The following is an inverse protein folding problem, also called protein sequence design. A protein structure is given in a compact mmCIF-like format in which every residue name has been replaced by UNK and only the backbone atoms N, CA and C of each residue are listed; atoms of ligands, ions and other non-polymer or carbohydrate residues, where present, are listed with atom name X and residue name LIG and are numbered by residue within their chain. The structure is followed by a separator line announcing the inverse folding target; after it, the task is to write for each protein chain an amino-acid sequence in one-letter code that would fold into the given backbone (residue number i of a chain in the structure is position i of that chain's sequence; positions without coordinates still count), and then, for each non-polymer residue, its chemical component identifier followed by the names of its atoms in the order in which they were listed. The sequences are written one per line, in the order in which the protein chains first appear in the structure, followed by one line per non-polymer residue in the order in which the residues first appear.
data_IF_411700576857
#
_entry.id   IF_411700576857
#
_cell.length_a   1.000
_cell.length_b   1.000
_cell.length_c   1.000
_cell.angle_alpha   90.00
_cell.angle_beta   90.00
_cell.angle_gamma   90.00
#
_symmetry.space_group_name_H-M   'P 1'
#
loop_
_entity.id
_entity.type
_entity.pdbx_description
1 polymer ?
#
# COMPACT_ATOMS: atom_id res chain seq x y z
N UNK A 1 14.97 7.17 12.15
CA UNK A 1 13.84 7.70 11.86
C UNK A 1 12.86 6.96 11.23
N UNK A 2 11.71 7.06 11.48
CA UNK A 2 10.58 6.47 10.96
C UNK A 2 9.45 7.39 10.63
N UNK A 3 8.62 7.20 9.32
CA UNK A 3 7.61 7.49 8.13
C UNK A 3 6.39 6.26 8.09
N UNK A 4 5.56 6.65 8.11
CA UNK A 4 4.38 5.58 8.03
C UNK A 4 3.05 6.60 7.65
N UNK A 5 2.30 5.40 7.12
CA UNK A 5 1.52 6.17 6.22
C UNK A 5 1.43 6.72 4.89
N UNK A 6 0.41 7.89 4.29
CA UNK A 6 0.63 8.69 2.87
C UNK A 6 -0.26 9.58 2.99
N UNK A 7 -0.24 10.97 2.15
CA UNK A 7 -1.03 12.08 2.13
C UNK A 7 -1.15 12.99 3.50
N UNK A 8 -1.93 12.97 3.82
CA UNK A 8 -2.45 13.50 4.83
C UNK A 8 -2.56 12.90 6.18
N UNK A 9 -2.29 11.94 6.28
CA UNK A 9 -2.57 10.60 7.44
C UNK A 9 -0.93 9.55 7.72
N UNK A 10 0.52 10.75 7.47
CA UNK A 10 1.38 10.23 7.38
C UNK A 10 1.88 10.53 8.94
N UNK A 11 2.43 9.56 9.51
CA UNK A 11 3.04 9.51 11.01
C UNK A 11 4.56 9.75 10.53
N UNK A 12 5.08 10.35 11.38
CA UNK A 12 6.80 10.85 11.36
C UNK A 12 7.40 10.42 13.09
N UNK A 13 8.43 9.68 13.34
CA UNK A 13 9.00 9.82 14.72
C UNK A 13 10.68 9.62 14.15
N UNK A 14 10.96 10.54 15.12
CA UNK A 14 12.30 10.91 15.66
C UNK A 14 13.12 10.35 16.79
N UNK A 15 13.79 9.44 16.96
CA UNK A 15 14.35 8.87 17.70
C UNK A 15 15.14 9.90 18.68
N UNK A 16 15.02 9.80 20.00
CA UNK A 16 15.75 10.60 20.75
C UNK A 16 17.48 10.15 20.53
N UNK A 17 17.71 9.22 19.97
CA UNK A 17 19.61 9.01 19.63
C UNK A 17 19.74 9.27 18.06
N UNK A 18 18.84 9.37 17.47
CA UNK A 18 19.17 10.55 16.21
C UNK A 18 19.08 11.43 16.66
N UNK A 19 18.15 12.48 17.32
CA UNK A 19 18.25 14.42 17.89
C UNK A 19 19.50 13.80 18.84
N UNK A 20 19.99 13.41 19.20
CA UNK A 20 21.57 13.27 20.20
C UNK A 20 22.69 13.53 19.52
N UNK A 21 22.14 12.41 18.11
CA UNK A 21 23.26 12.75 16.98
C UNK A 21 23.48 13.68 15.94
N UNK A 22 22.37 14.82 16.01
CA UNK A 22 22.48 15.77 15.57
C UNK A 22 21.25 16.10 14.61
N UNK A 23 20.36 15.21 14.08
CA UNK A 23 19.03 14.92 13.72
C UNK A 23 18.09 16.37 13.53
N UNK A 24 18.07 17.25 12.96
CA UNK A 24 17.14 17.69 12.72
C UNK A 24 15.87 17.84 11.64
N UNK A 25 14.80 18.80 11.79
CA UNK A 25 13.87 18.80 10.81
C UNK A 25 14.34 19.05 9.37
N UNK A 26 15.13 19.76 9.24
CA UNK A 26 16.03 20.07 7.99
C UNK A 26 16.58 19.36 7.09
N UNK A 27 16.94 18.23 7.52
CA UNK A 27 17.70 17.11 7.27
C UNK A 27 16.60 16.01 6.48
N UNK A 28 15.71 16.48 6.93
CA UNK A 28 14.50 15.05 5.94
C UNK A 28 14.14 16.33 4.44
N UNK A 29 14.29 17.47 4.21
CA UNK A 29 14.50 18.15 3.44
C UNK A 29 15.41 17.71 2.53
N UNK A 30 16.40 17.88 3.01
CA UNK A 30 18.08 17.28 2.42
C UNK A 30 17.83 15.89 2.09
N UNK A 31 17.52 14.71 2.46
CA UNK A 31 16.95 13.15 2.13
C UNK A 31 15.89 13.17 0.98
N UNK A 32 14.82 14.27 1.08
CA UNK A 32 14.10 14.42 -0.17
C UNK A 32 14.62 14.97 -1.18
N UNK A 33 15.01 15.89 -1.22
CA UNK A 33 16.08 16.57 -2.16
C UNK A 33 17.04 15.91 -3.02
N UNK A 34 17.92 14.97 -2.27
CA UNK A 34 18.87 14.07 -2.82
C UNK A 34 18.76 12.97 -3.44
N UNK A 35 17.16 12.29 -2.86
CA UNK A 35 16.58 11.48 -3.15
C UNK A 35 15.94 11.15 -4.42
N UNK A 36 15.08 12.59 -4.84
CA UNK A 36 14.08 12.64 -5.27
C UNK A 36 15.28 12.92 -7.01
N UNK A 37 16.36 13.69 -6.88
CA UNK A 37 17.08 13.93 -7.64
C UNK A 37 18.09 12.54 -8.51
N UNK A 38 18.19 11.70 -7.07
CA UNK A 38 19.03 10.11 -7.48
C UNK A 38 17.83 9.46 -8.35
N UNK A 39 16.86 9.31 -7.89
CA UNK A 39 15.98 8.18 -8.12
C UNK A 39 15.24 8.72 -9.35
N UNK A 40 15.07 9.87 -9.27
CA UNK A 40 14.31 10.77 -10.74
C UNK A 40 15.00 11.63 -11.44
N UNK A 41 16.48 11.69 -11.85
CA UNK A 41 17.20 12.37 -12.66
C UNK A 41 16.71 12.98 -13.32
N UNK A 42 15.95 11.98 -14.68
CA UNK A 42 15.70 11.54 -16.20
C UNK A 42 14.42 12.73 -16.25
N UNK A 43 13.39 13.07 -15.10
CA UNK A 43 12.67 14.06 -14.94
C UNK A 43 12.65 14.97 -14.13
N UNK A 44 13.12 14.79 -12.99
CA UNK A 44 13.42 15.91 -12.12
C UNK A 44 14.70 16.85 -12.32
N UNK A 45 14.48 17.94 -12.05
CA UNK A 45 16.06 18.74 -12.74
C UNK A 45 16.12 19.93 -11.45
N UNK A 46 15.16 20.01 -11.02
CA UNK A 46 14.83 21.21 -9.35
C UNK A 46 14.35 20.76 -8.96
N UNK A 47 14.46 20.51 -7.28
CA UNK A 47 13.65 20.04 -6.25
C UNK A 47 13.81 21.23 -4.89
N UNK A 48 12.71 22.12 -4.51
CA UNK A 48 12.56 22.74 -3.38
C UNK A 48 11.74 22.17 -2.67
N UNK A 49 12.06 21.79 -1.02
CA UNK A 49 11.24 21.22 -0.40
C UNK A 49 11.31 21.97 0.72
N UNK A 50 9.96 22.62 1.35
CA UNK A 50 9.52 23.52 2.63
C UNK A 50 8.72 22.68 4.05
N UNK A 51 9.08 22.22 4.81
CA UNK A 51 8.68 21.78 5.75
C UNK A 51 8.19 22.76 6.97
N UNK A 52 6.96 22.47 6.77
CA UNK A 52 5.82 23.47 7.68
C UNK A 52 5.90 22.60 9.23
N UNK A 53 6.04 23.50 10.35
CA UNK A 53 5.81 23.12 11.81
C UNK A 53 4.77 24.07 12.57
N UNK A 54 4.24 24.77 12.06
CA UNK A 54 3.36 25.93 12.59
C UNK A 54 2.03 25.17 11.87
N UNK A 55 1.12 25.20 13.10
CA UNK A 55 -0.29 24.32 13.37
C UNK A 55 -1.04 24.95 12.37
N UNK A 56 -0.77 26.57 12.29
CA UNK A 56 -2.30 27.17 11.57
C UNK A 56 -1.41 27.09 10.06
N UNK A 57 -0.36 27.21 9.58
CA UNK A 57 0.01 26.81 8.38
C UNK A 57 -0.39 25.46 7.96
N UNK A 58 0.02 24.39 8.67
CA UNK A 58 -0.07 23.14 8.36
C UNK A 58 -1.63 22.96 8.08
N UNK A 59 -2.56 23.42 8.91
CA UNK A 59 -3.57 23.08 8.59
C UNK A 59 -4.55 24.26 7.64
N UNK A 60 -4.00 24.80 6.67
CA UNK A 60 -4.05 25.51 5.58
C UNK A 60 -3.61 25.19 4.61
N UNK A 61 -2.54 24.74 4.53
CA UNK A 61 -1.98 23.51 3.35
C UNK A 61 -2.57 22.36 3.12
N UNK A 62 -3.22 21.85 4.63
CA UNK A 62 -3.81 20.88 4.37
C UNK A 62 -4.89 20.73 3.36
N UNK A 63 -5.85 21.95 3.48
CA UNK A 63 -6.98 22.22 2.95
C UNK A 63 -6.50 22.65 1.23
N UNK A 64 -5.01 23.20 0.60
CA UNK A 64 -4.92 23.60 -0.23
C UNK A 64 -4.75 21.50 -0.62
N UNK A 65 -3.97 20.72 0.13
CA UNK A 65 -3.74 19.97 -0.18
C UNK A 65 -4.31 18.87 -0.83
N UNK A 66 -5.89 18.65 0.09
CA UNK A 66 -7.19 17.96 -0.51
C UNK A 66 -7.98 17.57 -1.96
N UNK A 67 -7.99 18.95 -2.16
CA UNK A 67 -8.33 19.07 -4.01
C UNK A 67 -7.38 18.17 -4.81
N UNK A 68 -5.79 18.36 -4.90
CA UNK A 68 -4.96 17.41 -5.59
C UNK A 68 -5.06 15.94 -5.27
N UNK A 69 -5.52 15.46 -4.04
CA UNK A 69 -5.62 14.26 -3.78
C UNK A 69 -7.03 13.74 -4.51
N UNK A 70 -8.03 14.39 -4.24
CA UNK A 70 -9.56 14.13 -5.04
C UNK A 70 -9.28 14.38 -6.33
N UNK A 71 -8.49 15.05 -7.26
CA UNK A 71 -8.14 15.28 -8.70
C UNK A 71 -7.35 14.13 -9.25
N UNK A 72 -6.45 13.10 -7.65
CA UNK A 72 -6.06 11.90 -8.36
C UNK A 72 -6.71 10.90 -8.22
N UNK A 73 -7.64 10.75 -6.93
CA UNK A 73 -8.81 9.41 -7.11
C UNK A 73 -9.53 9.55 -8.25
N UNK A 74 -10.38 10.79 -8.58
CA UNK A 74 -11.22 11.23 -9.65
C UNK A 74 -10.54 10.35 -10.88
N UNK A 75 -9.30 10.30 -11.09
CA UNK A 75 -8.78 9.77 -12.13
C UNK A 75 -8.95 8.17 -12.62
N UNK A 76 -8.91 7.69 -11.24
CA UNK A 76 -9.28 6.11 -11.18
C UNK A 76 -10.35 5.62 -11.11
N UNK A 77 -11.44 6.75 -10.26
CA UNK A 77 -12.79 6.25 -10.02
C UNK A 77 -13.76 5.56 -11.07
N UNK A 78 -13.54 5.79 -12.42
CA UNK A 78 -14.34 5.73 -13.31
C UNK A 78 -13.81 4.48 -13.85
N UNK A 79 -12.50 3.63 -13.70
CA UNK A 79 -11.59 2.07 -13.76
C UNK A 79 -12.27 1.27 -13.45
N UNK A 80 -12.67 0.14 -14.02
CA UNK A 80 -12.83 -1.28 -12.97
C UNK A 80 -11.88 -2.16 -13.48
N UNK A 81 -11.70 -3.52 -13.01
CA UNK A 81 -10.98 -3.85 -13.19
C UNK A 81 -11.28 -5.14 -14.22
N UNK A 82 -12.66 -5.20 -14.47
CA UNK A 82 -13.01 -5.46 -15.86
C UNK A 82 -12.58 -4.67 -17.17
N UNK A 83 -12.27 -3.62 -16.92
CA UNK A 83 -11.72 -2.24 -17.76
C UNK A 83 -10.37 -2.57 -18.05
N UNK A 84 -9.68 -3.13 -17.48
CA UNK A 84 -8.19 -3.36 -18.05
C UNK A 84 -7.97 -4.53 -18.46
N UNK A 85 -6.93 -4.98 -19.52
CA UNK A 85 -6.47 -6.58 -19.11
C UNK A 85 -5.17 -6.36 -18.16
N UNK A 86 -4.39 -5.61 -17.99
CA UNK A 86 -3.32 -5.78 -17.06
C UNK A 86 -3.57 -5.10 -15.85
N UNK A 87 -3.19 -5.77 -14.86
CA UNK A 87 -2.62 -5.44 -13.17
C UNK A 87 -1.37 -5.40 -13.40
N UNK A 88 -0.86 -4.65 -12.09
CA UNK A 88 -0.18 -4.14 -11.96
C UNK A 88 0.89 -4.70 -10.46
N UNK A 89 2.23 -5.72 -11.09
CA UNK A 89 2.39 -6.26 -9.51
C UNK A 89 3.06 -4.85 -8.46
N UNK A 90 3.80 -4.88 -7.00
CA UNK A 90 4.11 -3.93 -6.58
C UNK A 90 5.22 -4.80 -5.44
N UNK A 91 6.43 -4.47 -5.79
CA UNK A 91 7.67 -5.89 -4.86
C UNK A 91 8.87 -4.40 -3.94
N UNK A 92 8.36 -3.68 -3.75
CA UNK A 92 8.89 -2.26 -3.50
C UNK A 92 9.53 -2.75 -2.13
N UNK A 93 8.30 -3.38 -1.09
CA UNK A 93 8.15 -3.46 0.09
C UNK A 93 8.88 -5.05 0.35
N UNK A 94 9.49 -5.57 -0.51
CA UNK A 94 10.63 -6.81 -0.16
C UNK A 94 11.80 -6.72 0.63
N UNK A 95 11.94 -5.24 0.71
CA UNK A 95 12.88 -5.06 1.84
C UNK A 95 12.81 -5.43 3.04
N UNK A 96 11.10 -5.09 3.34
CA UNK A 96 11.07 -5.79 4.29
C UNK A 96 10.21 -7.58 4.71
N UNK A 97 9.69 -7.53 3.69
CA UNK A 97 9.00 -8.95 3.62
C UNK A 97 9.18 -10.05 2.05
N UNK A 98 10.24 -10.29 2.30
CA UNK A 98 11.10 -10.87 0.85
C UNK A 98 10.08 -11.69 0.26
N UNK A 99 9.05 -12.37 0.36
CA UNK A 99 8.13 -12.98 -0.71
C UNK A 99 6.56 -12.17 -0.84
N UNK A 100 6.84 -11.13 -0.53
CA UNK A 100 5.30 -10.74 -0.40
C UNK A 100 5.38 -9.60 -1.53
N UNK A 101 4.04 -10.31 -2.51
CA UNK A 101 3.64 -9.63 -3.83
C UNK A 101 2.44 -8.75 -3.63
N UNK A 102 2.44 -7.15 -3.67
CA UNK A 102 1.10 -6.37 -3.87
C UNK A 102 0.56 -6.94 -5.27
N UNK A 103 -0.82 -6.94 -5.80
CA UNK A 103 -1.20 -6.75 -7.08
C UNK A 103 -2.08 -5.65 -6.84
N UNK A 104 -2.15 -4.84 -7.75
CA UNK A 104 -2.80 -3.58 -7.70
C UNK A 104 -3.31 -3.22 -9.12
N UNK A 105 -4.92 -3.72 -8.61
CA UNK A 105 -6.47 -3.31 -9.60
C UNK A 105 -6.58 -1.75 -9.97
N UNK A 106 -7.40 -1.75 -10.42
CA UNK A 106 -8.47 0.05 -10.26
C UNK A 106 -9.38 -0.13 -9.30
N UNK A 107 -9.58 -1.24 -8.63
CA UNK A 107 -10.28 -1.61 -7.90
C UNK A 107 -10.14 -1.98 -6.13
N UNK A 108 -8.82 -2.17 -6.20
CA UNK A 108 -7.70 -2.90 -5.41
C UNK A 108 -6.36 -2.19 -5.08
N UNK A 109 -6.30 -1.19 -4.53
CA UNK A 109 -4.81 -0.44 -4.37
C UNK A 109 -4.66 -1.15 -3.31
N UNK A 110 -3.03 -0.69 -3.65
CA UNK A 110 -2.06 -1.27 -2.53
C UNK A 110 -2.05 -1.09 -1.32
N UNK A 111 -2.08 -1.92 -0.50
CA UNK A 111 -2.34 -1.90 0.72
C UNK A 111 -1.72 -0.86 2.19
N UNK A 112 -0.25 -0.55 1.21
CA UNK A 112 -0.47 0.94 1.81
C UNK A 112 -0.96 2.18 1.61
N UNK A 113 -2.01 1.88 0.74
CA UNK A 113 -3.01 3.53 0.63
C UNK A 113 -2.39 4.53 -0.28
N UNK A 114 -1.14 3.76 -0.87
CA UNK A 114 -0.51 5.15 -1.32
C UNK A 114 -0.53 4.68 -3.19
N UNK A 115 0.09 3.42 -3.31
CA UNK A 115 0.03 2.76 -4.96
C UNK A 115 -1.09 2.45 -5.34
N UNK A 116 -2.04 3.33 -6.06
CA UNK A 116 -3.07 3.29 -7.00
C UNK A 116 -2.50 2.18 -8.14
N UNK A 117 -3.23 1.94 -9.11
CA UNK A 117 -3.08 1.17 -10.02
C UNK A 117 -2.28 2.22 -11.53
N UNK A 118 -2.92 3.46 -11.55
CA UNK A 118 -2.59 4.70 -12.29
C UNK A 118 -0.86 4.65 -11.79
N UNK A 119 -0.71 5.17 -10.77
CA UNK A 119 0.74 5.18 -9.75
C UNK A 119 1.90 3.76 -10.13
N UNK A 120 1.37 2.45 -10.19
CA UNK A 120 1.95 1.81 -10.79
C UNK A 120 2.53 1.73 -11.94
N UNK A 121 1.47 1.86 -12.77
CA UNK A 121 1.43 2.00 -14.35
C UNK A 121 2.92 3.18 -14.88
N UNK A 122 2.35 4.87 -14.42
CA UNK A 122 3.57 5.68 -14.25
C UNK A 122 4.70 5.07 -13.64
N UNK A 123 5.03 4.56 -12.87
CA UNK A 123 6.18 4.19 -12.16
C UNK A 123 6.56 3.03 -12.66
N UNK A 124 6.00 2.40 -14.13
CA UNK A 124 6.51 1.39 -15.09
C UNK A 124 6.99 2.12 -16.08
N UNK A 125 6.42 2.94 -16.73
CA UNK A 125 6.84 3.88 -17.45
C UNK A 125 8.23 4.61 -17.28
N UNK A 126 8.08 5.09 -16.10
CA UNK A 126 9.29 6.28 -15.30
C UNK A 126 10.58 4.86 -15.59
N UNK A 127 10.40 3.95 -15.20
CA UNK A 127 11.27 2.83 -14.98
C UNK A 127 10.96 1.37 -15.12
N UNK A 128 11.43 0.72 -16.21
CA UNK A 128 10.75 -0.52 -16.56
C UNK A 128 10.99 -1.83 -15.71
N UNK A 129 12.13 -1.14 -14.81
CA UNK A 129 13.04 -2.68 -13.92
C UNK A 129 12.90 -1.52 -12.71
N UNK A 130 12.32 -0.89 -12.76
CA UNK A 130 11.23 -0.67 -11.02
C UNK A 130 10.43 -1.37 -10.50
N UNK A 131 9.95 -1.07 -9.19
CA UNK A 131 9.68 -2.62 -8.28
C UNK A 131 8.06 -2.30 -9.28
N UNK A 132 7.36 -1.72 -9.92
CA UNK A 132 6.11 -2.19 -10.76
C UNK A 132 6.23 -3.07 -11.68
N UNK A 133 5.66 -3.86 -12.14
CA UNK A 133 5.40 -4.69 -13.14
C UNK A 133 3.99 -4.56 -13.83
N UNK A 134 3.66 -4.36 -15.32
CA UNK A 134 2.72 -5.16 -15.97
C UNK A 134 2.48 -6.13 -15.60
N UNK A 135 0.93 -7.10 -15.23
CA UNK A 135 0.84 -8.64 -15.66
C UNK A 135 -0.40 -8.96 -16.02
N UNK A 136 -0.56 -9.19 -17.41
CA UNK A 136 -1.51 -9.49 -18.18
C UNK A 136 -2.36 -10.49 -17.42
N UNK A 137 -3.88 -10.42 -16.95
CA UNK A 137 -4.44 -11.48 -16.43
C UNK A 137 -4.31 -13.26 -16.72
N UNK A 138 -4.40 -12.65 -18.31
CA UNK A 138 -4.50 -14.29 -19.14
C UNK A 138 -6.07 -15.34 -18.80
N UNK A 139 -5.63 -15.90 -18.96
CA UNK A 139 -7.07 -17.57 -18.72
C UNK A 139 -7.59 -17.09 -17.25
N UNK A 140 -8.83 -16.57 -17.01
CA UNK A 140 -9.74 -16.59 -15.64
C UNK A 140 -10.13 -17.58 -14.99
N UNK A 141 -9.63 -17.88 -14.00
CA UNK A 141 -9.68 -19.57 -13.53
C UNK A 141 -11.09 -19.68 -12.66
N UNK A 142 -10.86 -18.07 -12.23
CA UNK A 142 -12.45 -18.07 -10.95
C UNK A 142 -12.77 -16.65 -10.70
N UNK A 143 -13.68 -16.27 -11.31
CA UNK A 143 -14.04 -14.96 -11.56
C UNK A 143 -14.98 -14.38 -10.28
N UNK A 144 -15.11 -15.25 -9.09
CA UNK A 144 -15.53 -14.76 -7.82
C UNK A 144 -14.72 -14.73 -6.41
N UNK A 145 -13.64 -15.49 -6.99
CA UNK A 145 -12.40 -15.56 -5.99
C UNK A 145 -11.68 -14.14 -6.91
N UNK A 146 -11.28 -14.00 -8.03
CA UNK A 146 -10.65 -13.29 -9.07
C UNK A 146 -9.13 -13.56 -9.18
N UNK A 147 -9.34 -15.03 -9.15
CA UNK A 147 -8.66 -15.36 -9.58
C UNK A 147 -7.66 -16.07 -10.96
N UNK A 148 -6.54 -15.58 -11.54
CA UNK A 148 -6.64 -15.34 -12.88
C UNK A 148 -4.73 -16.00 -13.22
N UNK A 149 -4.82 -17.25 -14.15
CA UNK A 149 -3.58 -18.25 -14.49
C UNK A 149 -2.13 -17.29 -14.35
N UNK A 150 -2.13 -16.28 -15.12
CA UNK A 150 -0.77 -15.15 -15.15
C UNK A 150 -0.12 -14.50 -14.08
N UNK A 151 -1.28 -14.53 -13.28
CA UNK A 151 -1.35 -13.76 -12.17
C UNK A 151 -0.59 -14.60 -10.92
N UNK A 152 -0.86 -15.70 -10.92
CA UNK A 152 -0.51 -17.06 -9.98
C UNK A 152 0.93 -17.38 -10.39
N UNK A 153 1.06 -17.10 -11.47
CA UNK A 153 1.90 -17.77 -12.47
C UNK A 153 3.65 -16.82 -12.05
N UNK A 154 2.90 -15.63 -12.14
CA UNK A 154 3.37 -14.57 -11.65
C UNK A 154 4.46 -14.14 -10.01
N UNK A 155 3.04 -14.25 -9.17
CA UNK A 155 3.62 -14.05 -8.00
C UNK A 155 4.57 -15.29 -7.83
N UNK A 156 4.19 -16.79 -7.81
CA UNK A 156 4.78 -17.97 -8.14
C UNK A 156 6.71 -17.58 -8.02
N UNK A 157 6.69 -16.72 -8.80
CA UNK A 157 8.18 -16.33 -9.23
C UNK A 157 8.41 -14.92 -8.30
N UNK A 158 7.93 -14.26 -8.16
CA UNK A 158 8.27 -13.01 -7.56
C UNK A 158 7.85 -13.35 -5.59
N UNK A 159 7.53 -14.26 -5.06
CA UNK A 159 7.72 -14.61 -4.37
C UNK A 159 8.38 -15.65 -3.89
N UNK A 160 9.44 -16.00 -4.49
CA UNK A 160 10.64 -17.28 -4.39
C UNK A 160 9.92 -18.67 -4.22
N UNK A 161 8.40 -18.72 -4.95
CA UNK A 161 7.72 -20.19 -4.99
C UNK A 161 7.00 -19.82 -3.89
N UNK A 162 6.61 -19.02 -2.79
CA UNK A 162 6.20 -19.31 -1.01
C UNK A 162 4.76 -19.07 -1.54
N UNK A 163 4.06 -18.72 -2.93
CA UNK A 163 3.18 -17.99 -2.87
C UNK A 163 2.38 -18.57 -4.22
N UNK A 164 1.57 -19.84 -4.59
CA UNK A 164 1.36 -20.38 -5.20
C UNK A 164 -0.42 -19.78 -6.18
N UNK A 165 -1.20 -19.13 -4.81
CA UNK A 165 -2.47 -18.91 -6.02
C UNK A 165 -2.61 -17.41 -4.96
N UNK A 166 -3.61 -16.69 -5.39
CA UNK A 166 -4.04 -15.33 -4.86
C UNK A 166 -5.47 -15.03 -5.85
N UNK A 167 -6.45 -14.88 -4.80
CA UNK A 167 -7.84 -14.07 -4.84
C UNK A 167 -8.13 -12.80 -4.96
N UNK A 168 -8.24 -12.15 -5.62
CA UNK A 168 -8.23 -10.65 -5.93
C UNK A 168 -9.21 -10.08 -5.05
N UNK A 169 -10.86 -10.79 -4.50
CA UNK A 169 -11.89 -10.69 -4.02
C UNK A 169 -12.00 -11.92 -2.83
N UNK A 170 -11.51 -12.47 -2.33
CA UNK A 170 -11.56 -13.11 -1.23
C UNK A 170 -10.49 -12.50 -0.47
N UNK A 171 -11.24 -12.55 1.08
CA UNK A 171 -10.22 -12.72 2.43
C UNK A 171 -9.95 -14.07 3.26
N UNK A 172 -10.49 -15.44 2.65
CA UNK A 172 -10.76 -16.53 2.71
C UNK A 172 -9.62 -17.39 2.19
N UNK A 173 -9.95 -17.45 0.70
CA UNK A 173 -9.26 -18.19 -0.40
C UNK A 173 -8.33 -17.66 -0.94
N UNK A 174 -6.82 -18.19 -0.63
CA UNK A 174 -5.53 -17.39 -1.29
C UNK A 174 -5.33 -16.17 -0.88
N UNK A 175 -5.65 -15.75 0.22
CA UNK A 175 -5.82 -13.46 0.36
C UNK A 175 -4.72 -13.36 -0.21
N UNK A 176 -4.53 -11.72 -0.10
CA UNK A 176 -3.19 -11.24 -0.82
C UNK A 176 -2.09 -11.67 0.66
N UNK A 177 -1.26 -11.44 0.82
CA UNK A 177 -0.04 -11.73 1.93
C UNK A 177 0.18 -10.04 2.22
N UNK A 178 0.61 -9.70 3.28
CA UNK A 178 0.89 -7.81 3.82
C UNK A 178 2.21 -7.89 4.04
N UNK A 179 2.96 -7.45 3.85
CA UNK A 179 4.23 -6.57 3.84
C UNK A 179 4.54 -6.29 5.76
N UNK A 180 3.84 -5.27 5.92
CA UNK A 180 4.08 -4.11 7.02
C UNK A 180 3.93 -3.28 7.20
N UNK A 181 3.22 -2.25 6.07
CA UNK A 181 2.81 -0.74 6.04
C UNK A 181 0.83 -0.76 5.80
N UNK A 182 0.46 -1.86 5.84
CA UNK A 182 -1.11 -1.60 5.46
C UNK A 182 -1.56 -0.63 5.96
N UNK A 183 -2.51 0.05 6.23
CA UNK A 183 -3.07 1.17 6.72
C UNK A 183 -4.38 0.52 7.69
N UNK A 184 -5.17 -0.73 7.50
CA UNK A 184 -5.74 -1.17 8.14
C UNK A 184 -5.94 -3.06 7.87
N UNK A 185 -6.40 -3.22 8.87
CA UNK A 185 -6.56 -4.95 8.97
C UNK A 185 -7.28 -5.00 9.38
N UNK A 186 -8.37 -6.30 8.00
CA UNK A 186 -9.71 -7.23 8.30
C UNK A 186 -9.37 -7.97 8.76
N UNK A 187 -10.39 -8.71 9.60
CA UNK A 187 -10.31 -9.64 10.66
C UNK A 187 -11.49 -10.96 10.62
N UNK A 188 -11.70 -11.79 10.38
CA UNK A 188 -13.19 -12.84 10.31
C UNK A 188 -13.39 -12.64 11.82
N UNK A 189 -14.68 -12.43 11.84
CA UNK A 189 -15.22 -12.61 13.46
C UNK A 189 -16.47 -13.77 13.13
N UNK A 190 -16.35 -14.78 13.65
CA UNK A 190 -17.33 -16.22 13.34
C UNK A 190 -18.54 -15.50 13.85
N UNK A 191 -18.87 -15.44 15.56
CA UNK A 191 -19.72 -15.04 15.97
C UNK A 191 -20.11 -13.97 15.59
N UNK A 192 -20.49 -12.91 14.30
CA UNK A 192 -20.94 -12.09 13.98
C UNK A 192 -21.20 -12.44 12.59
N UNK A 193 -20.84 -13.80 11.98
CA UNK A 193 -20.55 -14.59 10.97
C UNK A 193 -20.50 -12.99 9.94
N UNK A 194 -19.08 -12.60 10.36
CA UNK A 194 -18.71 -10.82 9.18
C UNK A 194 -17.22 -10.81 9.59
N UNK A 195 -16.75 -9.60 9.46
CA UNK A 195 -15.72 -8.99 9.59
C UNK A 195 -15.33 -7.93 10.65
N UNK A 196 -14.56 -7.72 11.08
CA UNK A 196 -14.09 -6.65 11.67
C UNK A 196 -12.57 -5.57 10.94
N UNK A 197 -12.95 -4.43 10.86
CA UNK A 197 -11.80 -3.48 10.27
C UNK A 197 -11.51 -2.94 11.62
N UNK A 198 -9.86 -2.85 12.02
CA UNK A 198 -9.02 -2.08 12.67
C UNK A 198 -8.01 -1.26 11.98
N UNK A 199 -8.19 0.35 11.89
CA UNK A 199 -7.11 1.48 11.48
C UNK A 199 -5.65 1.51 12.37
N UNK A 200 -4.52 1.45 12.06
CA UNK A 200 -3.01 1.31 12.40
C UNK A 200 -2.90 2.28 13.32
N UNK A 201 -4.29 3.56 13.90
CA UNK A 201 -3.92 4.57 14.54
C UNK A 201 -5.02 4.17 15.70
N UNK A 202 -5.64 2.91 15.86
CA UNK A 202 -6.45 2.70 16.76
C UNK A 202 -5.63 1.97 17.83
N UNK A 203 -5.39 2.42 18.79
CA UNK A 203 -4.81 1.52 20.11
C UNK A 203 -5.22 0.90 21.01
N UNK A 204 -6.95 1.00 20.99
CA UNK A 204 -8.14 0.23 21.61
C UNK A 204 -7.68 -1.32 21.37
N UNK A 205 -8.72 -2.30 22.21
CA UNK A 205 -8.57 -3.95 22.22
C UNK A 205 -9.69 -3.67 20.91
N UNK A 206 -9.84 -4.55 20.04
CA UNK A 206 -10.66 -4.92 19.20
C UNK A 206 -11.48 -6.19 19.35
N UNK A 207 -12.93 -6.44 18.74
CA UNK A 207 -13.75 -7.23 18.95
C UNK A 207 -13.37 -8.95 19.21
N UNK A 208 -12.41 -9.11 18.75
CA UNK A 208 -11.36 -10.27 18.66
C UNK A 208 -10.31 -10.23 19.08
N UNK A 209 -10.34 -9.74 20.43
CA UNK A 209 -9.34 -9.74 21.65
C UNK A 209 -7.66 -9.53 21.24
N UNK A 210 -7.98 -8.41 20.24
CA UNK A 210 -6.24 -8.46 19.95
C UNK A 210 -6.10 -6.90 19.38
N UNK A 211 -5.08 -6.16 19.71
CA UNK A 211 -4.96 -4.95 19.07
C UNK A 211 -4.19 -4.61 17.89
N UNK A 212 -4.35 -3.32 16.78
CA UNK A 212 -3.77 -3.58 15.87
C UNK A 212 -2.29 -4.08 15.83
N UNK A 213 -1.65 -3.74 16.77
CA UNK A 213 0.01 -3.92 17.10
C UNK A 213 -0.16 -5.79 16.71
N UNK A 214 -0.50 -6.23 17.17
CA UNK A 214 -0.81 -8.06 17.66
C UNK A 214 -1.42 -8.58 16.44
N UNK A 215 -2.54 -7.98 15.61
CA UNK A 215 -2.75 -8.52 14.42
C UNK A 215 -1.62 -7.97 13.50
N UNK A 216 -1.20 -7.17 13.64
CA UNK A 216 -0.28 -6.65 12.59
C UNK A 216 1.12 -7.86 12.26
N UNK A 217 1.73 -8.12 13.57
CA UNK A 217 2.57 -9.05 14.03
C UNK A 217 2.11 -10.65 13.42
N UNK A 218 1.22 -11.02 13.18
CA UNK A 218 0.09 -12.03 12.74
C UNK A 218 0.48 -12.57 11.36
N UNK A 219 -0.18 -11.24 10.39
CA UNK A 219 -0.76 -11.70 9.29
C UNK A 219 0.62 -10.49 8.25
N UNK A 220 1.98 -9.71 8.67
CA UNK A 220 2.95 -9.35 8.29
C UNK A 220 3.85 -10.20 8.01
N UNK A 221 4.69 -10.12 7.07
CA UNK A 221 5.85 -10.68 6.74
C UNK A 221 5.67 -11.52 5.46
N UNK A 222 4.79 -11.77 4.44
CA UNK A 222 4.75 -11.70 3.77
C UNK A 222 3.97 -13.13 3.63
N UNK A 223 3.11 -13.54 4.61
CA UNK A 223 2.77 -14.70 4.59
C UNK A 223 0.85 -15.01 4.07
N UNK A 224 0.28 -15.85 3.62
CA UNK A 224 -0.90 -16.08 3.26
C UNK A 224 -1.81 -16.32 4.61
N UNK A 225 -2.68 -15.30 5.21
CA UNK A 225 -3.29 -15.69 6.40
C UNK A 225 -5.04 -15.98 6.19
N UNK A 226 -5.52 -17.32 5.99
CA UNK A 226 -7.28 -16.68 5.46
C UNK A 226 -7.34 -16.44 6.31
N UNK A 227 -8.38 -15.64 6.55
CA UNK A 227 -9.40 -14.94 7.74
C UNK A 227 -9.27 -13.42 7.83
N UNK A 228 -7.39 -13.45 7.33
CA UNK A 228 -6.67 -11.94 7.85
C UNK A 228 -6.21 -11.44 6.70
N UNK A 229 -6.53 -10.22 6.42
CA UNK A 229 -5.73 -9.39 5.13
C UNK A 229 -5.73 -7.90 5.81
N UNK A 230 -4.40 -7.23 5.06
CA UNK A 230 -3.98 -6.24 5.29
C UNK A 230 -4.05 -5.34 4.04
N UNK A 231 -5.16 -4.03 4.60
CA UNK A 231 -5.69 -3.26 3.33
C UNK A 231 -5.53 -2.18 3.27
N UNK A 232 -5.61 -0.71 2.40
CA UNK A 232 -5.28 0.41 2.55
C UNK A 232 -6.66 0.99 2.55
N UNK A 233 -6.74 2.16 3.23
CA UNK A 233 -7.92 2.81 3.96
C UNK A 233 -9.46 2.73 2.60
N UNK A 234 -8.39 3.40 1.76
CA UNK A 234 -9.75 3.58 0.14
C UNK A 234 -10.40 2.49 -0.36
N UNK A 235 -10.15 1.12 -0.04
CA UNK A 235 -10.28 -0.20 -0.28
C UNK A 235 -11.68 -0.49 0.24
N UNK A 236 -12.04 -0.17 1.12
CA UNK A 236 -13.07 -0.76 2.20
C UNK A 236 -14.30 0.16 1.03
N UNK A 237 -13.90 1.28 0.58
CA UNK A 237 -15.31 1.78 -0.10
C UNK A 237 -15.14 1.35 -1.87
N UNK A 238 -14.62 0.23 -1.83
CA UNK A 238 -14.49 -0.25 -3.54
C UNK A 238 -15.14 -1.42 -3.50
N UNK A 239 -16.24 -1.44 -5.07
CA UNK A 239 -17.39 -2.28 -5.37
C UNK A 239 -16.63 -3.67 -5.22
N UNK A 240 -15.42 -3.91 -5.34
CA UNK A 240 -14.65 -5.25 -5.17
C UNK A 240 -14.22 -5.55 -4.07
N UNK A 241 -14.74 -4.11 -2.68
CA UNK A 241 -14.23 -5.10 -1.51
C UNK A 241 -15.29 -6.23 -0.86
#
# INVERSE_FOLDING_TARGET
IFHMGQRAIIWVRISKDAHKKGFRIEHFGEILVAKLHNDFSTIVDRVQVRIYTDAAKVKELLEEARPVYRARDDRIGGMTDEDVEDYYSCTLCQSYAPDHVCIVTPQRLGLCGAYTWLDCKASHQINAHGPNEPVTKGECLDPNLGQWRNINDYINVKSNGNLVKFSAYSMLVDPMTSCGCFECIVAIMPEANGVIIVDRDHQGMTPIGMKFSTLAGQIGGGIQTPGFVGIGKVYITSPKF
#
